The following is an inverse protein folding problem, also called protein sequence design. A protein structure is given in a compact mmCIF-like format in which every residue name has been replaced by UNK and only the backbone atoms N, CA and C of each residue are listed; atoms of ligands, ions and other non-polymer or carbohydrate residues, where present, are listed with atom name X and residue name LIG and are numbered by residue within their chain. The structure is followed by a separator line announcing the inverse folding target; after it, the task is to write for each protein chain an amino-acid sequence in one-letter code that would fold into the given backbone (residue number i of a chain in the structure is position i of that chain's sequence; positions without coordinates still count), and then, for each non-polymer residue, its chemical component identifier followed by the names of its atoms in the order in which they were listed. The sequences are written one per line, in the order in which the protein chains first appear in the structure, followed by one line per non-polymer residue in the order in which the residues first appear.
data_IF_821280605238
#
_entry.id   IF_821280605238
#
_cell.length_a   1.000
_cell.length_b   1.000
_cell.length_c   1.000
_cell.angle_alpha   90.00
_cell.angle_beta   90.00
_cell.angle_gamma   90.00
#
_symmetry.space_group_name_H-M   'P 1'
#
loop_
_entity.id
_entity.type
_entity.pdbx_description
1 polymer ?
#
# COMPACT_ATOMS: atom_id res chain seq x y z
N UNK A 1 -4.05 -4.92 7.15
CA UNK A 1 -4.44 -4.04 6.73
C UNK A 1 -3.71 -4.36 4.84
N UNK A 2 -2.60 -5.08 4.30
CA UNK A 2 -1.72 -5.30 3.28
C UNK A 2 -2.52 -6.38 3.03
N UNK A 3 -2.89 -7.57 3.52
CA UNK A 3 -3.72 -8.34 3.04
C UNK A 3 -4.92 -7.67 2.10
N UNK A 4 -5.47 -6.88 2.55
CA UNK A 4 -7.18 -6.65 1.69
C UNK A 4 -6.83 -6.02 0.39
N UNK A 5 -5.30 -4.92 0.40
CA UNK A 5 -5.15 -4.27 -0.91
C UNK A 5 -4.22 -5.26 -1.73
N UNK A 6 -3.88 -6.79 -1.43
CA UNK A 6 -2.74 -7.31 -2.23
C UNK A 6 -4.02 -7.83 -2.88
N UNK A 7 -5.16 -8.65 -1.61
CA UNK A 7 -6.28 -9.00 -2.52
C UNK A 7 -7.27 -8.57 -3.28
N UNK A 8 -7.40 -7.35 -3.49
CA UNK A 8 -7.90 -6.46 -4.17
C UNK A 8 -7.17 -5.92 -5.18
N UNK A 9 -6.02 -6.00 -5.45
CA UNK A 9 -5.05 -6.47 -6.86
C UNK A 9 -5.09 -7.53 -7.80
N UNK A 10 -5.31 -8.72 -7.10
CA UNK A 10 -4.79 -9.85 -7.68
C UNK A 10 -6.08 -10.73 -8.15
N UNK A 11 -7.37 -10.33 -8.16
CA UNK A 11 -8.38 -10.96 -8.56
C UNK A 11 -8.59 -10.25 -9.69
N UNK A 12 -9.16 -11.56 -10.62
CA UNK A 12 -9.63 -11.48 -11.85
C UNK A 12 -10.15 -10.11 -12.02
N UNK A 13 -9.78 -9.22 -13.49
CA UNK A 13 -10.15 -7.86 -13.76
C UNK A 13 -10.17 -7.59 -14.62
N UNK A 14 -11.09 -6.41 -15.57
CA UNK A 14 -10.72 -5.76 -16.82
C UNK A 14 -9.28 -6.11 -17.41
N UNK A 15 -8.14 -5.42 -16.76
CA UNK A 15 -7.14 -5.04 -16.54
C UNK A 15 -6.12 -5.59 -15.31
N UNK A 16 -5.80 -6.48 -15.40
CA UNK A 16 -5.13 -7.14 -14.19
C UNK A 16 -4.04 -6.50 -13.37
N UNK A 17 -3.84 -6.43 -12.21
CA UNK A 17 -2.55 -5.92 -11.69
C UNK A 17 -2.26 -7.39 -10.41
N UNK A 18 -0.48 -7.09 -10.52
CA UNK A 18 -0.13 -8.63 -9.83
C UNK A 18 0.96 -7.94 -8.47
N UNK A 19 1.25 -8.51 -7.78
CA UNK A 19 1.77 -8.91 -6.31
C UNK A 19 3.03 -7.90 -6.99
N UNK A 20 3.99 -8.65 -8.13
CA UNK A 20 5.14 -7.97 -8.74
C UNK A 20 5.02 -6.45 -8.99
N UNK A 21 3.98 -5.93 -9.23
CA UNK A 21 3.76 -4.57 -9.95
C UNK A 21 3.61 -3.92 -8.38
N UNK A 22 3.15 -4.53 -7.38
CA UNK A 22 2.86 -4.06 -5.90
C UNK A 22 4.45 -3.98 -5.27
N UNK A 23 5.07 -4.40 -5.11
CA UNK A 23 6.23 -4.85 -5.01
C UNK A 23 7.68 -3.66 -5.70
N UNK A 24 7.37 -3.95 -7.28
CA UNK A 24 7.64 -2.71 -7.86
C UNK A 24 7.50 -1.60 -7.53
N UNK A 25 6.33 -1.12 -7.18
CA UNK A 25 5.75 0.18 -7.31
C UNK A 25 6.48 0.61 -5.57
N UNK A 26 6.40 0.02 -4.63
CA UNK A 26 6.96 -0.11 -3.20
C UNK A 26 8.32 0.05 -2.76
N UNK A 27 8.99 -0.85 -3.83
CA UNK A 27 10.59 -0.74 -4.10
C UNK A 27 11.10 0.60 -4.45
N UNK A 28 10.56 1.10 -5.23
CA UNK A 28 10.95 2.96 -5.51
C UNK A 28 11.12 3.39 -4.43
N UNK A 29 10.59 3.09 -3.00
CA UNK A 29 11.45 3.67 -1.75
C UNK A 29 10.49 4.73 -1.46
N UNK A 30 10.94 5.42 -0.65
CA UNK A 30 10.84 7.34 0.07
C UNK A 30 9.10 6.34 0.89
N UNK A 31 8.45 8.03 1.24
CA UNK A 31 7.27 7.99 1.67
C UNK A 31 6.34 7.29 0.84
N UNK A 32 5.28 6.80 1.11
CA UNK A 32 4.45 5.55 0.47
C UNK A 32 2.85 6.03 1.14
N UNK A 33 2.07 6.43 0.59
CA UNK A 33 0.92 7.17 0.81
C UNK A 33 -0.11 5.83 -0.06
N UNK A 34 -1.37 5.92 0.58
CA UNK A 34 -2.47 5.28 0.15
C UNK A 34 -4.10 6.55 0.42
N UNK A 35 -4.13 5.99 -1.11
CA UNK A 35 -5.68 7.31 -1.42
C UNK A 35 -6.82 6.20 -1.89
N UNK A 36 -7.68 6.44 -1.20
CA UNK A 36 -9.02 5.30 -1.44
C UNK A 36 -10.20 6.84 -2.15
N UNK A 37 -10.54 6.87 -3.03
CA UNK A 37 -11.80 7.98 -3.87
C UNK A 37 -13.07 7.14 -4.61
N UNK A 38 -14.12 7.82 -4.44
CA UNK A 38 -15.47 7.45 -5.13
C UNK A 38 -16.09 8.38 -5.41
N UNK A 39 -16.87 8.28 -7.39
CA UNK A 39 -17.79 9.24 -7.19
C UNK A 39 -18.64 8.64 -8.47
N UNK A 40 -20.22 9.11 -8.47
CA UNK A 40 -21.11 8.61 -9.44
C UNK A 40 -21.37 10.13 -10.19
N UNK A 41 -20.29 11.05 -10.24
CA UNK A 41 -20.72 12.02 -10.81
C UNK A 41 -20.41 11.87 -12.88
N UNK A 42 -20.97 12.90 -13.39
CA UNK A 42 -20.91 12.76 -15.19
C UNK A 42 -19.27 12.86 -15.14
N UNK A 43 -18.42 13.20 -14.33
CA UNK A 43 -16.95 13.26 -14.47
C UNK A 43 -16.29 12.57 -13.13
N UNK A 44 -17.04 11.26 -12.55
CA UNK A 44 -16.92 10.13 -11.82
C UNK A 44 -14.99 9.94 -11.63
N UNK A 45 -14.30 9.93 -12.81
CA UNK A 45 -13.06 9.64 -12.93
C UNK A 45 -12.40 10.98 -12.14
N UNK A 46 -12.17 11.83 -12.63
CA UNK A 46 -11.32 12.88 -12.12
C UNK A 46 -12.11 13.38 -10.53
N UNK A 47 -13.04 13.45 -10.38
CA UNK A 47 -13.81 13.19 -9.17
C UNK A 47 -13.31 11.86 -8.10
N UNK A 48 -13.44 10.83 -8.85
CA UNK A 48 -12.63 9.57 -7.75
C UNK A 48 -11.12 9.78 -7.47
N UNK A 49 -10.32 10.41 -8.79
CA UNK A 49 -9.08 10.87 -8.11
C UNK A 49 -8.74 11.83 -7.27
N UNK A 50 -9.35 12.89 -7.30
CA UNK A 50 -9.47 13.99 -6.29
C UNK A 50 -9.87 13.58 -4.80
N UNK A 51 -10.68 12.58 -4.91
CA UNK A 51 -11.15 12.11 -3.32
C UNK A 51 -10.40 10.98 -2.88
N UNK A 52 -9.42 10.16 -3.72
CA UNK A 52 -8.12 9.56 -3.14
C UNK A 52 -7.17 10.25 -3.19
N UNK A 53 -6.90 11.08 -3.60
CA UNK A 53 -6.18 12.38 -3.08
C UNK A 53 -5.88 13.51 -1.89
N UNK A 54 -6.97 13.50 -1.11
CA UNK A 54 -7.84 14.02 -0.13
C UNK A 54 -7.72 13.02 0.77
N UNK A 55 -6.11 13.08 1.38
CA UNK A 55 -6.02 12.40 2.59
C UNK A 55 -5.84 13.62 3.40
N UNK A 56 -7.23 13.67 4.84
CA UNK A 56 -6.47 14.74 6.08
C UNK A 56 -5.27 14.43 7.18
N UNK A 57 -5.15 13.37 7.00
CA UNK A 57 -4.35 13.01 7.65
C UNK A 57 -2.89 12.75 7.61
N UNK A 58 -2.50 13.12 6.18
CA UNK A 58 -1.13 13.72 5.69
C UNK A 58 -1.22 14.96 4.53
N UNK A 59 -0.76 16.23 5.01
CA UNK A 59 -0.46 17.24 4.16
C UNK A 59 1.28 17.10 3.31
N UNK A 60 0.68 15.71 2.45
CA UNK A 60 1.91 15.55 1.26
C UNK A 60 1.73 16.66 0.40
N UNK A 61 2.91 16.91 -0.41
CA UNK A 61 2.82 17.29 -2.06
C UNK A 61 3.02 16.24 -2.65
N UNK A 62 2.16 15.48 -3.47
CA UNK A 62 2.04 14.24 -4.21
C UNK A 62 3.24 14.60 -5.63
N UNK A 63 2.56 15.81 -5.49
CA UNK A 63 3.73 16.20 -7.44
C UNK A 63 5.24 15.63 -7.22
N UNK A 64 5.92 15.14 -8.22
CA UNK A 64 7.03 14.87 -7.82
C UNK A 64 7.26 13.52 -7.37
N UNK A 65 6.02 12.37 -7.19
CA UNK A 65 6.16 11.16 -6.79
C UNK A 65 6.64 10.34 -7.81
N UNK A 66 7.42 9.55 -7.44
CA UNK A 66 8.23 8.52 -8.28
C UNK A 66 7.48 6.85 -8.40
N UNK A 67 6.63 6.87 -7.78
CA UNK A 67 5.88 5.42 -8.18
C UNK A 67 4.17 5.30 -8.04
N UNK A 68 3.41 4.81 -8.68
CA UNK A 68 1.87 5.18 -8.25
C UNK A 68 1.56 3.47 -8.96
N UNK A 69 0.67 2.66 -8.25
CA UNK A 69 0.01 1.51 -8.30
C UNK A 69 -1.63 2.44 -8.17
N UNK A 70 -2.31 1.66 -9.78
CA UNK A 70 -4.20 2.66 -9.33
C UNK A 70 -4.68 1.45 -9.90
N UNK A 71 -5.52 1.24 -8.53
CA UNK A 71 -6.50 -0.08 -9.61
C UNK A 71 -7.90 0.98 -9.28
N UNK A 72 -8.84 0.72 -10.62
CA UNK A 72 -10.00 1.27 -10.47
C UNK A 72 -10.85 0.06 -10.27
N UNK A 73 -12.21 0.78 -10.03
CA UNK A 73 -13.43 -0.59 -10.28
C UNK A 73 -14.05 0.44 -10.16
N UNK A 74 -15.01 0.29 -11.28
CA UNK A 74 -16.82 0.45 -11.84
C UNK A 74 -17.50 -0.57 -11.96
N UNK A 75 -18.53 0.04 -12.08
CA UNK A 75 -19.91 -0.87 -12.04
C UNK A 75 -20.09 -1.80 -14.27
N UNK A 76 -20.89 -2.00 -13.92
CA UNK A 76 -21.08 -2.49 -15.47
C UNK A 76 -20.90 -1.97 -16.77
N UNK A 77 -21.27 -0.61 -16.62
CA UNK A 77 -21.09 0.28 -17.35
C UNK A 77 -19.74 1.02 -17.84
N UNK A 78 -19.08 0.38 -16.61
CA UNK A 78 -17.27 1.31 -16.55
C UNK A 78 -16.83 1.30 -18.21
N UNK A 79 -16.62 1.82 -19.08
CA UNK A 79 -15.60 2.14 -20.27
C UNK A 79 -14.46 1.59 -19.61
N UNK A 80 -13.69 1.44 -20.62
CA UNK A 80 -11.80 1.27 -20.44
C UNK A 80 -11.19 2.85 -20.68
N UNK A 81 -11.72 3.71 -21.37
CA UNK A 81 -11.64 4.72 -21.49
C UNK A 81 -11.80 5.71 -20.20
N UNK A 82 -12.85 5.47 -19.48
CA UNK A 82 -13.21 6.02 -18.05
C UNK A 82 -11.60 5.68 -16.82
N UNK A 83 -11.27 4.43 -17.20
CA UNK A 83 -10.05 3.93 -16.37
C UNK A 83 -8.77 4.24 -16.96
N UNK A 84 -8.64 4.59 -18.23
CA UNK A 84 -7.36 5.15 -18.76
C UNK A 84 -7.40 6.92 -18.33
N UNK A 85 -8.81 7.25 -18.45
CA UNK A 85 -8.79 9.10 -18.04
C UNK A 85 -7.83 8.76 -16.38
N UNK A 86 -8.66 8.03 -15.60
CA UNK A 86 -7.79 7.57 -13.99
C UNK A 86 -6.50 7.80 -13.79
N UNK A 87 -5.82 6.81 -15.46
CA UNK A 87 -4.22 6.77 -14.72
C UNK A 87 -3.37 7.62 -15.49
N UNK A 88 -4.34 8.56 -16.82
CA UNK A 88 -3.33 9.77 -17.37
C UNK A 88 -3.69 11.02 -16.45
N UNK A 89 -4.71 11.41 -15.25
CA UNK A 89 -4.73 12.15 -14.88
C UNK A 89 -3.39 12.13 -13.68
N UNK A 90 -3.67 10.96 -12.83
CA UNK A 90 -2.35 10.30 -12.41
C UNK A 90 -0.96 10.61 -12.80
N UNK A 91 -0.83 10.47 -13.84
CA UNK A 91 0.21 10.22 -14.67
C UNK A 91 0.94 11.76 -14.72
N UNK A 92 -0.11 13.09 -15.07
CA UNK A 92 0.42 14.49 -15.18
C UNK A 92 0.54 14.87 -14.21
N UNK A 93 0.60 14.57 -12.81
CA UNK A 93 0.60 15.20 -11.42
C UNK A 93 2.22 14.50 -11.10
N UNK A 94 2.67 13.25 -11.68
CA UNK A 94 3.87 12.89 -10.74
C UNK A 94 4.86 13.02 -11.89
N UNK A 95 5.94 12.40 -11.48
CA UNK A 95 7.32 13.10 -12.50
C UNK A 95 7.63 12.36 -13.72
N UNK A 96 8.51 13.04 -14.72
CA UNK A 96 8.92 12.60 -15.75
C UNK A 96 8.94 10.87 -15.84
N UNK A 97 9.68 10.27 -14.78
CA UNK A 97 10.51 9.24 -14.64
C UNK A 97 10.00 8.28 -13.75
N UNK A 98 8.67 9.11 -13.38
CA UNK A 98 7.76 7.87 -12.35
C UNK A 98 7.52 7.03 -13.34
N UNK A 99 7.01 5.76 -12.43
CA UNK A 99 6.15 4.89 -13.03
C UNK A 99 5.13 4.09 -12.55
N UNK A 100 3.87 4.24 -13.46
CA UNK A 100 2.53 4.34 -13.16
C UNK A 100 2.37 2.82 -13.65
N UNK A 101 1.57 1.87 -12.74
CA UNK A 101 1.03 0.80 -12.84
C UNK A 101 -0.31 0.91 -12.63
N UNK A 102 -1.32 0.38 -13.85
CA UNK A 102 -3.14 0.42 -13.53
C UNK A 102 -3.25 -0.89 -13.97
N UNK A 103 -4.70 -0.76 -13.13
CA UNK A 103 -5.40 -1.77 -13.52
C UNK A 103 -6.98 -1.02 -13.26
N UNK A 104 -8.04 -2.40 -13.82
CA UNK A 104 -9.36 -1.97 -13.70
C UNK A 104 -10.13 -2.77 -13.75
N UNK A 105 -11.57 -3.13 -12.82
CA UNK A 105 -12.58 -4.10 -12.33
C UNK A 105 -13.45 -3.64 -12.80
N UNK A 106 -14.30 -4.61 -13.26
CA UNK A 106 -16.12 -4.34 -13.02
C UNK A 106 -16.49 -5.19 -12.03
N UNK A 107 -17.19 -4.08 -11.17
CA UNK A 107 -17.88 -4.47 -9.66
C UNK A 107 -19.16 -4.36 -9.78
N UNK A 108 -20.46 -5.08 -10.69
CA UNK A 108 -21.78 -4.30 -10.81
C UNK A 108 -22.26 -3.95 -9.35
N UNK A 109 -21.94 -4.30 -8.02
CA UNK A 109 -22.13 -3.81 -6.78
C UNK A 109 -21.89 -1.95 -6.59
N UNK A 110 -21.06 -1.30 -7.59
CA UNK A 110 -20.34 -0.21 -7.29
C UNK A 110 -21.81 0.78 -7.86
N UNK A 111 -23.02 -0.01 -8.57
CA UNK A 111 -24.06 0.94 -9.27
C UNK A 111 -24.06 2.24 -9.46
N UNK A 112 -23.35 2.36 -10.43
CA UNK A 112 -23.24 3.70 -10.97
C UNK A 112 -22.03 4.19 -10.64
N UNK A 113 -21.35 3.89 -9.66
CA UNK A 113 -19.95 4.38 -9.09
C UNK A 113 -18.58 4.17 -9.47
N UNK A 114 -17.96 5.01 -9.37
CA UNK A 114 -16.10 4.78 -9.99
C UNK A 114 -15.47 4.52 -8.84
N UNK A 115 -14.99 4.17 -7.79
CA UNK A 115 -13.83 3.76 -7.01
C UNK A 115 -12.64 3.35 -7.83
N UNK A 116 -11.89 4.39 -7.38
CA UNK A 116 -9.91 4.50 -7.36
C UNK A 116 -9.83 4.26 -6.25
N UNK A 117 -8.52 3.35 -6.03
CA UNK A 117 -7.31 3.07 -4.60
C UNK A 117 -5.95 3.34 -5.53
N UNK A 118 -5.48 4.14 -5.26
CA UNK A 118 -3.91 4.78 -5.36
C UNK A 118 -3.40 4.25 -4.30
N UNK A 119 -1.62 4.02 -4.43
CA UNK A 119 -0.87 3.99 -4.10
C UNK A 119 0.33 4.43 -4.32
N UNK A 120 1.02 5.49 -3.89
CA UNK A 120 2.16 6.31 -3.83
C UNK A 120 2.99 6.21 -3.34
N UNK A 121 4.28 6.52 -3.91
CA UNK A 121 5.48 6.23 -3.69
C UNK A 121 6.95 7.39 -4.12
N UNK A 122 7.56 7.59 -3.34
CA UNK A 122 8.72 8.55 -3.11
C UNK A 122 8.07 10.19 -3.53
N UNK A 123 6.73 10.11 -2.71
CA UNK A 123 6.50 11.06 -2.10
C UNK A 123 7.07 12.15 -1.30
N UNK A 124 6.93 13.99 -1.73
CA UNK A 124 7.70 14.67 -0.97
C UNK A 124 6.67 14.87 1.09
N UNK A 125 6.63 14.64 1.77
CA UNK A 125 6.44 15.33 3.01
C UNK A 125 7.13 16.05 3.82
N UNK A 126 6.45 17.49 4.25
CA UNK A 126 7.49 18.41 4.93
C UNK A 126 7.53 17.62 6.43
N UNK A 127 6.60 16.99 7.35
CA UNK A 127 6.34 16.79 7.88
C UNK A 127 6.63 15.54 8.98
N UNK A 128 6.78 14.79 7.80
CA UNK A 128 7.22 13.29 8.09
C UNK A 128 8.80 12.85 8.10
N UNK A 129 9.56 13.39 7.64
CA UNK A 129 11.01 13.30 7.70
C UNK A 129 11.71 14.19 9.48
N UNK A 130 11.13 14.49 10.07
CA UNK A 130 11.11 14.90 11.36
C UNK A 130 10.22 14.47 12.20
N UNK A 131 9.18 13.22 12.23
CA UNK A 131 8.41 12.28 13.04
C UNK A 131 9.08 11.40 12.60
N UNK A 132 10.01 10.27 11.48
CA UNK A 132 10.69 9.73 11.30
C UNK A 132 12.06 9.79 12.30
N UNK A 133 12.96 11.08 12.08
CA UNK A 133 13.96 11.05 12.90
C UNK A 133 13.99 11.05 14.18
N UNK A 134 12.22 11.44 14.35
CA UNK A 134 11.72 11.03 16.22
C UNK A 134 11.95 10.23 16.33
N UNK A 135 10.91 9.21 15.95
CA UNK A 135 10.22 8.05 15.96
C UNK A 135 11.50 6.78 15.59
N UNK A 136 11.95 6.71 14.54
CA UNK A 136 12.90 6.21 14.30
C UNK A 136 13.99 5.28 15.16
N UNK A 137 14.77 6.18 16.14
CA UNK A 137 15.36 5.92 17.10
C UNK A 137 14.57 5.37 18.36
N UNK A 138 13.28 5.65 18.36
CA UNK A 138 12.43 4.97 19.12
C UNK A 138 11.52 3.57 18.62
N UNK A 139 11.66 3.49 17.84
CA UNK A 139 11.24 1.98 17.34
C UNK A 139 12.02 1.07 17.67
N UNK A 140 13.51 1.28 16.42
CA UNK A 140 14.17 0.73 16.68
C UNK A 140 15.07 0.35 18.42
N UNK A 141 14.50 0.95 19.35
CA UNK A 141 14.81 0.81 20.87
C UNK A 141 14.01 -0.25 21.59
N UNK A 142 13.59 -0.82 20.87
CA UNK A 142 12.01 -1.83 20.93
C UNK A 142 13.24 -3.02 21.83
N UNK A 143 14.24 -3.05 22.61
CA UNK A 143 15.02 -3.67 23.71
C UNK A 143 16.05 -2.67 24.25
N UNK A 144 15.70 -2.98 25.63
CA UNK A 144 16.25 -3.23 26.58
C UNK A 144 15.83 -4.85 27.71
N UNK A 145 14.65 -4.98 27.17
CA UNK A 145 14.90 -5.91 28.38
C UNK A 145 14.77 -7.37 28.14
N UNK A 146 16.03 -7.82 27.87
CA UNK A 146 16.49 -8.72 27.86
C UNK A 146 17.38 -8.94 29.40
N UNK A 147 15.85 -8.97 30.23
CA UNK A 147 16.43 -9.54 31.80
C UNK A 147 17.34 -10.81 31.29
N UNK A 148 18.73 -10.96 32.29
CA UNK A 148 19.46 -11.36 31.96
C UNK A 148 18.78 -13.10 31.80
N UNK A 149 18.77 -14.02 31.14
CA UNK A 149 18.35 -15.20 31.33
C UNK A 149 18.46 -15.81 32.62
N UNK A 150 17.60 -15.88 33.45
CA UNK A 150 18.28 -16.57 34.97
C UNK A 150 18.24 -18.12 34.55
N UNK A 151 18.89 -19.00 34.98
CA UNK A 151 19.54 -19.94 34.14
C UNK A 151 17.98 -20.61 34.76
N UNK A 152 17.79 -21.52 34.27
CA UNK A 152 16.39 -22.52 34.67
C UNK A 152 16.60 -23.42 35.78
N UNK A 153 16.77 -23.55 36.79
CA UNK A 153 17.39 -24.42 37.84
C UNK A 153 16.54 -25.77 37.56
N UNK A 154 16.55 -26.26 36.18
CA UNK A 154 15.99 -27.77 35.84
C UNK A 154 17.12 -28.39 35.83
N UNK A 155 17.55 -29.25 36.71
CA UNK A 155 18.62 -30.67 36.35
C UNK A 155 17.46 -31.47 35.97
N UNK A 156 17.88 -31.26 34.37
CA UNK A 156 17.55 -32.15 33.77
C UNK A 156 18.89 -33.13 33.55
N UNK A 157 18.68 -34.34 35.13
CA UNK A 157 18.95 -35.26 35.06
C UNK A 157 19.75 -36.86 34.08
N UNK A 158 20.08 -36.20 32.81
CA UNK A 158 19.91 -36.47 31.48
C UNK A 158 21.05 -37.69 31.51
N UNK A 159 21.95 -38.00 32.74
CA UNK A 159 22.85 -38.95 32.86
C UNK A 159 22.42 -39.96 33.87
N UNK A 160 21.12 -40.75 33.84
CA UNK A 160 20.57 -41.42 34.48
C UNK A 160 19.52 -42.39 33.62
N UNK A 161 19.72 -41.89 32.16
CA UNK A 161 18.97 -42.68 30.97
C UNK A 161 19.84 -43.55 30.17
N UNK A 162 21.33 -43.81 30.50
CA UNK A 162 21.85 -44.24 30.02
C UNK A 162 22.52 -45.60 30.53
N UNK A 163 21.86 -46.51 31.79
CA UNK A 163 22.48 -47.30 32.87
C UNK A 163 21.28 -48.54 33.16
N UNK A 164 20.01 -48.13 32.10
CA UNK A 164 19.11 -49.47 32.03
C UNK A 164 18.79 -49.58 31.05
N UNK A 165 20.08 -50.64 30.37
CA UNK A 165 20.07 -51.35 29.11
C UNK A 165 21.32 -52.42 28.81
N UNK A 166 22.14 -52.30 29.84
CA UNK A 166 22.81 -53.43 30.05
C UNK A 166 22.37 -55.30 30.63
#
# INVERSE_FOLDING_TARGET
MIKGIVETISAPSLINLDFADFKTIVKRGGLAVIGVGESDSPNRAEEAVRNALRNPLLDVDYVGAKGALIHVSGDAQMTIEEANRVGEIVTEMMDDDALVIWGARVNPELNGKLKVTLVLTGVNSSYIPSLLEVIAPRLFNLEPYAEPEKPLGINLNLYQLEQDHA
#
